data_IF_966123360888
#
_entry.id   IF_966123360888
#
_cell.length_a   1.000
_cell.length_b   1.000
_cell.length_c   1.000
_cell.angle_alpha   90.00
_cell.angle_beta   90.00
_cell.angle_gamma   90.00
#
_symmetry.space_group_name_H-M   'P 1'
#
loop_
_entity.id
_entity.type
_entity.pdbx_description
1 polymer ?
#
# COMPACT_ATOMS: atom_id res chain seq x y z
N UNK A 1 9.74 24.80 -8.73
CA UNK A 1 9.55 26.24 -8.81
C UNK A 1 10.78 26.72 -8.17
N UNK A 2 10.88 26.87 -6.82
CA UNK A 2 11.28 27.85 -6.14
C UNK A 2 13.10 27.51 -5.99
N UNK A 3 13.45 26.22 -6.48
CA UNK A 3 15.28 25.88 -6.36
C UNK A 3 15.71 26.55 -8.20
N UNK A 4 14.21 26.46 -8.78
CA UNK A 4 14.60 26.26 -10.35
C UNK A 4 15.15 28.36 -10.64
N UNK A 5 14.18 29.20 -9.70
CA UNK A 5 14.40 30.69 -9.55
C UNK A 5 15.35 30.76 -8.93
N UNK A 6 15.97 30.42 -8.08
CA UNK A 6 16.85 30.55 -7.11
C UNK A 6 18.27 30.39 -7.88
N UNK A 7 18.33 29.37 -8.43
CA UNK A 7 19.31 28.90 -9.95
C UNK A 7 19.56 29.81 -10.58
N UNK A 8 18.29 30.37 -11.47
CA UNK A 8 18.28 31.50 -11.96
C UNK A 8 19.03 32.93 -11.62
N UNK A 9 19.00 33.22 -10.02
CA UNK A 9 19.37 33.95 -9.66
C UNK A 9 20.85 34.32 -9.19
N UNK A 10 21.28 32.98 -8.83
CA UNK A 10 22.06 32.55 -8.51
C UNK A 10 23.23 32.73 -9.61
N UNK A 11 22.92 32.24 -10.97
CA UNK A 11 23.94 32.10 -12.36
C UNK A 11 23.97 34.22 -12.31
N UNK A 12 22.69 34.72 -12.40
CA UNK A 12 22.74 35.85 -13.05
C UNK A 12 23.79 37.00 -11.66
N UNK A 13 23.83 36.55 -10.68
CA UNK A 13 24.71 37.72 -9.46
C UNK A 13 26.19 37.26 -8.97
N UNK A 14 26.70 36.40 -10.12
CA UNK A 14 28.46 36.16 -10.52
C UNK A 14 29.05 36.50 -9.29
N UNK A 15 28.79 36.32 -7.84
CA UNK A 15 28.73 35.99 -6.53
C UNK A 15 28.93 34.74 -5.59
N UNK A 16 30.13 34.12 -5.82
CA UNK A 16 30.87 32.98 -5.23
C UNK A 16 30.92 32.07 -5.85
N UNK A 17 31.49 31.87 -7.56
CA UNK A 17 31.66 30.38 -7.77
C UNK A 17 33.11 30.27 -8.49
N UNK A 18 33.97 29.45 -8.14
CA UNK A 18 35.48 29.80 -8.03
C UNK A 18 36.14 29.17 -9.03
N UNK A 19 35.35 28.50 -9.93
CA UNK A 19 36.00 27.95 -11.26
C UNK A 19 34.87 27.40 -12.59
N UNK A 20 35.18 27.91 -13.28
CA UNK A 20 34.11 27.97 -14.57
C UNK A 20 33.80 25.87 -15.09
N UNK A 21 34.01 25.27 -14.64
CA UNK A 21 34.15 23.44 -15.12
C UNK A 21 33.28 23.08 -13.93
N UNK A 22 33.29 23.81 -12.92
CA UNK A 22 32.21 23.34 -11.41
C UNK A 22 30.83 23.78 -12.10
N UNK A 23 31.25 24.96 -12.74
CA UNK A 23 29.66 25.84 -13.23
C UNK A 23 28.93 24.56 -14.34
N UNK A 24 30.04 24.18 -15.68
CA UNK A 24 29.16 23.86 -16.13
C UNK A 24 28.91 22.05 -15.95
N UNK A 25 29.52 21.81 -14.74
CA UNK A 25 28.97 20.54 -14.03
C UNK A 25 27.56 20.75 -13.33
N UNK A 26 27.90 21.20 -12.48
CA UNK A 26 26.17 22.10 -12.16
C UNK A 26 24.96 22.00 -13.39
N UNK A 27 25.45 23.40 -13.76
CA UNK A 27 24.76 23.16 -15.12
C UNK A 27 24.08 21.68 -15.95
N UNK A 28 24.99 21.21 -16.04
CA UNK A 28 24.80 19.57 -16.48
C UNK A 28 23.96 18.81 -16.03
N UNK A 29 24.19 18.99 -14.27
CA UNK A 29 23.19 17.83 -13.77
C UNK A 29 22.08 18.55 -13.45
N UNK A 30 21.30 19.74 -13.66
CA UNK A 30 20.37 20.28 -13.67
C UNK A 30 19.42 20.38 -14.84
N UNK A 31 20.43 20.11 -15.41
CA UNK A 31 19.54 20.09 -17.03
C UNK A 31 18.25 18.42 -17.00
N UNK A 32 19.14 17.28 -16.17
CA UNK A 32 18.50 16.52 -16.08
C UNK A 32 17.11 16.04 -14.92
N UNK A 33 16.91 17.29 -13.90
CA UNK A 33 16.23 17.64 -12.85
C UNK A 33 14.66 18.06 -13.78
N UNK A 34 14.72 18.62 -14.76
CA UNK A 34 13.68 18.83 -14.72
C UNK A 34 12.76 17.73 -15.57
N UNK A 35 13.30 16.73 -16.59
CA UNK A 35 12.86 15.51 -17.16
C UNK A 35 12.49 14.76 -16.09
N UNK A 36 13.33 14.67 -14.64
CA UNK A 36 13.37 13.61 -13.81
C UNK A 36 12.05 14.16 -13.31
N UNK A 37 11.57 15.27 -12.61
CA UNK A 37 10.89 15.96 -12.21
C UNK A 37 9.01 15.51 -12.63
N UNK A 38 9.53 15.64 -14.13
CA UNK A 38 8.12 15.34 -14.83
C UNK A 38 7.95 13.76 -15.26
N UNK A 39 8.92 13.26 -15.49
CA UNK A 39 8.98 11.50 -15.09
C UNK A 39 8.30 10.91 -13.84
N UNK A 40 8.86 12.15 -12.61
CA UNK A 40 8.15 10.97 -11.42
C UNK A 40 6.88 11.54 -10.95
N UNK A 41 5.69 13.15 -11.99
CA UNK A 41 4.80 13.64 -11.83
C UNK A 41 3.88 12.36 -12.63
N UNK A 42 4.95 11.84 -13.97
CA UNK A 42 3.77 10.73 -14.46
C UNK A 42 3.98 9.23 -14.01
N UNK A 43 4.79 9.08 -13.19
CA UNK A 43 5.09 7.76 -12.35
C UNK A 43 5.51 7.11 -13.42
N UNK A 44 6.65 7.69 -14.02
CA UNK A 44 7.53 6.86 -14.69
C UNK A 44 8.76 6.89 -14.11
N UNK A 45 8.73 5.75 -12.81
CA UNK A 45 10.19 5.91 -11.54
C UNK A 45 11.05 5.10 -12.52
N UNK A 46 11.11 4.08 -13.48
CA UNK A 46 12.38 3.87 -14.00
C UNK A 46 13.25 5.07 -14.97
N UNK A 47 12.30 5.85 -15.46
CA UNK A 47 13.01 7.14 -16.38
C UNK A 47 13.49 8.31 -15.51
N UNK A 48 13.00 8.16 -14.38
CA UNK A 48 13.18 9.56 -13.33
C UNK A 48 14.08 8.82 -12.66
N UNK A 49 14.60 7.92 -12.73
CA UNK A 49 15.67 7.08 -11.90
C UNK A 49 16.86 7.34 -12.78
N UNK A 50 16.69 6.84 -13.88
CA UNK A 50 17.94 7.10 -14.62
C UNK A 50 18.23 8.66 -15.02
N UNK A 51 17.27 9.42 -15.36
CA UNK A 51 17.67 11.20 -15.54
C UNK A 51 18.45 10.94 -13.98
N UNK A 52 18.02 10.91 -12.58
CA UNK A 52 18.72 11.24 -11.76
C UNK A 52 19.78 10.75 -11.35
N UNK A 53 20.17 9.58 -11.72
CA UNK A 53 21.67 9.43 -11.56
C UNK A 53 22.48 9.83 -12.71
N UNK A 54 22.44 10.47 -13.59
CA UNK A 54 22.73 11.56 -14.67
C UNK A 54 23.22 12.38 -13.97
N UNK A 55 21.64 13.20 -13.18
CA UNK A 55 22.55 14.32 -12.29
C UNK A 55 22.98 14.38 -11.04
N UNK A 56 23.32 13.12 -10.61
CA UNK A 56 23.95 12.81 -9.83
C UNK A 56 25.59 12.22 -9.85
N UNK A 57 25.91 11.94 -11.26
CA UNK A 57 27.44 11.74 -12.00
C UNK A 57 27.99 13.09 -11.69
N UNK A 58 26.87 14.52 -12.40
CA UNK A 58 27.12 15.12 -12.73
C UNK A 58 27.35 16.32 -11.98
N UNK A 59 27.21 15.83 -10.54
CA UNK A 59 26.97 17.01 -9.94
C UNK A 59 28.50 17.18 -8.47
N UNK A 60 29.22 18.57 -8.56
CA UNK A 60 30.40 18.18 -7.40
C UNK A 60 29.88 18.85 -6.27
N UNK A 61 28.62 19.15 -5.86
CA UNK A 61 27.90 20.53 -4.51
C UNK A 61 26.90 20.57 -3.54
N UNK A 62 26.25 20.97 -3.10
CA UNK A 62 25.62 21.43 -2.11
C UNK A 62 24.35 21.14 -2.50
N UNK A 63 23.85 21.38 -3.79
CA UNK A 63 22.63 20.67 -4.50
C UNK A 63 22.51 19.43 -4.72
N UNK A 64 23.90 18.70 -4.51
CA UNK A 64 22.94 17.07 -3.81
C UNK A 64 22.15 16.70 -3.59
N UNK A 65 21.47 17.62 -2.42
CA UNK A 65 20.61 16.94 -1.37
C UNK A 65 19.41 17.02 -1.81
N UNK A 66 18.99 18.03 -3.31
CA UNK A 66 17.76 17.86 -3.83
C UNK A 66 17.58 16.56 -4.59
N UNK A 67 18.79 16.18 -5.43
CA UNK A 67 18.90 15.38 -6.33
C UNK A 67 18.99 14.03 -5.61
N UNK A 68 19.49 13.54 -4.30
CA UNK A 68 19.36 12.54 -3.66
C UNK A 68 17.99 12.71 -2.96
N UNK A 69 17.34 13.44 -2.43
CA UNK A 69 16.24 13.69 -1.93
C UNK A 69 15.07 12.65 -3.06
N UNK A 70 15.74 13.39 -4.60
CA UNK A 70 14.11 12.83 -5.38
C UNK A 70 14.55 11.21 -5.87
N UNK A 71 16.22 11.01 -5.66
CA UNK A 71 16.60 9.41 -6.18
C UNK A 71 16.00 8.57 -5.04
N UNK A 72 15.98 8.83 -3.37
CA UNK A 72 15.06 7.80 -2.02
C UNK A 72 13.61 8.01 -2.41
N UNK A 73 12.83 8.99 -3.31
CA UNK A 73 11.57 9.12 -3.38
C UNK A 73 11.60 8.11 -4.72
N UNK A 74 12.54 8.33 -5.62
CA UNK A 74 11.86 7.13 -6.59
C UNK A 74 12.42 5.38 -6.39
N UNK A 75 13.30 5.06 -5.75
CA UNK A 75 13.79 4.08 -5.35
C UNK A 75 12.93 3.53 -4.33
N UNK A 76 12.31 4.46 -3.34
CA UNK A 76 11.25 3.81 -2.32
C UNK A 76 10.14 3.39 -3.27
N UNK A 77 9.33 4.11 -4.50
CA UNK A 77 8.43 3.52 -5.44
C UNK A 77 9.07 2.72 -6.22
N UNK A 78 9.57 2.31 -6.52
CA UNK A 78 10.57 1.60 -7.36
C UNK A 78 10.76 -0.25 -6.01
N UNK A 79 10.30 0.16 -5.01
CA UNK A 79 10.47 -1.42 -3.99
C UNK A 79 12.02 -0.83 -3.37
N UNK A 80 12.47 -0.69 -3.60
CA UNK A 80 14.29 0.21 -3.40
C UNK A 80 14.72 0.54 -2.13
N UNK A 81 13.96 0.16 -1.04
CA UNK A 81 13.54 1.08 -0.36
C UNK A 81 14.80 0.99 0.92
N UNK A 82 15.91 -0.11 0.94
CA UNK A 82 17.16 0.26 1.29
C UNK A 82 18.09 0.94 0.56
N UNK A 83 18.36 1.20 -0.36
CA UNK A 83 18.81 2.12 -1.76
C UNK A 83 18.30 3.67 -1.28
N UNK A 84 16.91 3.42 -0.90
CA UNK A 84 16.39 5.00 -0.57
C UNK A 84 17.09 5.84 0.50
N UNK A 85 17.20 4.31 1.34
CA UNK A 85 17.77 5.44 2.82
C UNK A 85 19.18 5.57 2.70
N UNK A 86 20.06 5.02 1.89
CA UNK A 86 21.36 5.56 1.02
C UNK A 86 21.23 7.23 0.92
N UNK A 87 20.34 7.16 -0.14
CA UNK A 87 20.38 8.39 -0.73
C UNK A 87 19.75 9.43 0.03
N UNK A 88 18.70 8.77 0.99
CA UNK A 88 18.59 9.99 2.23
C UNK A 88 19.16 10.26 2.90
N UNK A 89 20.13 9.41 3.53
CA UNK A 89 21.46 9.60 4.54
C UNK A 89 22.46 10.64 3.70
N UNK A 90 22.45 9.93 2.16
CA UNK A 90 23.26 11.40 1.58
C UNK A 90 22.93 12.64 0.97
N UNK A 91 21.46 12.45 1.34
CA UNK A 91 21.17 14.18 1.28
C UNK A 91 21.30 14.68 2.34
N UNK A 92 21.08 14.04 3.61
CA UNK A 92 21.16 14.66 4.97
C UNK A 92 22.39 15.00 5.19
N UNK A 93 24.08 14.61 4.49
CA UNK A 93 25.31 15.21 4.58
C UNK A 93 25.09 16.75 3.96
N UNK A 94 24.18 16.61 2.78
CA UNK A 94 23.88 18.52 2.43
C UNK A 94 22.32 19.13 3.06
N UNK A 95 22.25 19.27 3.22
CA UNK A 95 20.42 19.48 4.22
C UNK A 95 20.62 18.89 5.56
N UNK A 96 20.97 18.90 6.17
CA UNK A 96 21.14 18.14 7.85
C UNK A 96 19.42 18.29 8.30
N UNK A 97 18.94 19.37 8.29
CA UNK A 97 18.31 19.74 9.03
C UNK A 97 16.50 19.56 7.80
N UNK A 98 16.63 18.71 6.68
CA UNK A 98 15.51 18.66 6.04
C UNK A 98 14.18 17.78 6.32
N UNK A 99 13.52 18.03 6.82
CA UNK A 99 12.30 17.39 7.90
C UNK A 99 11.95 16.26 6.26
N UNK A 100 11.48 16.62 5.33
CA UNK A 100 11.28 15.91 4.02
C UNK A 100 12.20 14.45 4.35
N UNK A 101 13.47 14.80 4.40
CA UNK A 101 14.22 13.42 4.47
C UNK A 101 13.92 12.30 5.34
N UNK A 102 13.78 12.89 6.82
CA UNK A 102 13.57 12.58 7.85
C UNK A 102 12.23 11.67 7.46
N UNK A 103 10.68 11.70 6.82
CA UNK A 103 9.57 11.88 6.95
C UNK A 103 9.92 10.79 5.88
N UNK A 104 10.78 10.54 4.58
CA UNK A 104 11.13 9.35 3.87
C UNK A 104 11.75 8.27 4.37
N UNK A 105 12.63 8.87 5.16
CA UNK A 105 13.17 7.76 5.63
C UNK A 105 12.51 7.16 6.78
N UNK A 106 11.55 7.28 7.53
CA UNK A 106 10.44 6.70 8.24
C UNK A 106 9.07 5.77 7.45
N UNK A 107 9.43 6.49 6.27
CA UNK A 107 8.53 5.65 5.16
C UNK A 107 9.35 4.18 4.36
N UNK A 108 10.04 4.48 4.71
CA UNK A 108 11.71 3.07 3.68
C UNK A 108 11.33 2.31 5.18
N UNK A 109 11.43 2.92 6.22
CA UNK A 109 12.06 1.81 7.47
C UNK A 109 10.26 0.87 7.80
N UNK A 110 9.66 1.71 7.42
CA UNK A 110 8.18 1.33 7.77
C UNK A 110 8.09 0.06 6.54
N UNK A 111 8.37 0.06 4.78
CA UNK A 111 8.53 -0.83 4.02
C UNK A 111 9.28 -1.90 4.04
N UNK A 112 10.52 -1.70 4.66
CA UNK A 112 11.47 -2.55 5.69
C UNK A 112 10.67 -3.96 6.61
N UNK A 113 9.82 -3.26 6.95
CA UNK A 113 9.07 -4.16 8.35
C UNK A 113 9.89 -3.36 9.36
N UNK A 114 11.09 -2.49 9.64
CA UNK A 114 11.67 -1.87 10.87
C UNK A 114 10.69 -0.91 11.61
N UNK A 115 9.64 -1.10 12.16
CA UNK A 115 9.05 -0.78 12.52
C UNK A 115 9.30 0.95 13.68
N UNK A 116 10.05 0.29 14.62
CA UNK A 116 10.56 1.06 15.54
C UNK A 116 11.59 1.96 14.99
N UNK A 117 12.49 1.59 14.21
CA UNK A 117 13.26 2.80 13.09
C UNK A 117 12.40 3.67 12.21
N UNK A 118 10.60 3.06 11.98
CA UNK A 118 10.11 4.28 11.16
C UNK A 118 9.66 5.32 12.18
N UNK A 119 8.99 5.04 13.52
CA UNK A 119 9.08 5.81 14.71
C UNK A 119 9.90 6.67 14.94
N UNK A 120 10.72 6.56 14.50
CA UNK A 120 11.92 7.37 15.26
C UNK A 120 12.06 8.45 14.14
N UNK A 121 12.17 7.89 13.32
CA UNK A 121 12.39 9.11 12.16
C UNK A 121 11.07 10.22 11.96
N UNK A 122 9.80 9.51 12.40
CA UNK A 122 8.60 10.33 11.87
C UNK A 122 8.57 11.39 13.16
N UNK A 123 8.54 10.85 14.63
CA UNK A 123 9.11 11.70 15.27
C UNK A 123 10.07 13.05 15.12
N UNK A 124 11.58 12.66 14.52
CA UNK A 124 11.72 13.71 14.44
C UNK A 124 11.83 14.49 12.90
N UNK A 125 10.74 13.94 12.21
CA UNK A 125 9.76 14.93 11.13
C UNK A 125 9.35 15.34 12.30
N UNK A 126 8.03 14.67 13.37
CA UNK A 126 7.32 16.05 13.89
C UNK A 126 7.85 16.90 14.66
N UNK A 127 9.06 16.93 15.42
CA UNK A 127 9.56 17.76 16.04
C UNK A 127 9.87 18.83 15.04
N UNK A 128 10.16 19.31 14.14
CA UNK A 128 11.00 19.75 13.09
C UNK A 128 9.93 20.35 12.08
N UNK A 129 8.97 19.92 12.08
CA UNK A 129 7.48 20.45 10.96
C UNK A 129 6.88 21.06 12.53
N UNK A 130 6.34 22.66 11.57
CA UNK A 130 5.77 23.68 11.87
C UNK A 130 4.32 23.75 11.52
N UNK A 131 4.23 22.79 10.16
CA UNK A 131 2.52 22.71 9.78
C UNK A 131 1.91 22.20 11.14
N UNK A 132 0.89 22.65 11.45
CA UNK A 132 0.22 21.68 12.05
C UNK A 132 -0.66 20.52 11.63
N UNK A 133 -1.47 20.44 10.30
CA UNK A 133 -2.02 19.78 9.99
C UNK A 133 -0.63 18.11 9.15
N UNK A 134 0.12 18.69 8.63
CA UNK A 134 1.17 17.63 8.44
C UNK A 134 1.47 16.80 9.45
N UNK A 135 2.16 17.39 10.79
CA UNK A 135 2.36 17.03 11.93
C UNK A 135 1.25 16.25 12.54
N UNK A 136 0.08 16.91 12.64
CA UNK A 136 -1.43 15.81 13.08
C UNK A 136 -1.05 14.56 11.48
N UNK A 137 -1.44 14.85 10.35
CA UNK A 137 -1.50 13.25 9.68
C UNK A 137 -0.11 12.25 10.42
N UNK A 138 1.15 12.93 10.60
CA UNK A 138 2.30 12.03 10.71
C UNK A 138 2.28 11.77 11.93
N UNK A 139 1.24 12.39 13.18
CA UNK A 139 1.56 11.51 14.62
C UNK A 139 0.30 10.57 14.29
N UNK A 140 -0.74 10.94 13.73
CA UNK A 140 -1.64 9.79 13.37
C UNK A 140 -0.90 8.49 12.91
N UNK A 141 -0.48 8.57 11.72
CA UNK A 141 0.83 7.74 11.17
C UNK A 141 1.73 6.91 12.23
N UNK A 142 2.24 7.55 13.27
CA UNK A 142 2.94 7.15 14.08
C UNK A 142 2.33 6.65 15.13
N UNK A 143 1.01 6.47 15.76
CA UNK A 143 0.41 6.37 16.50
C UNK A 143 -0.32 4.59 15.80
N UNK A 144 -0.52 4.38 14.36
CA UNK A 144 -0.82 3.66 13.74
C UNK A 144 0.71 2.41 13.48
N UNK A 145 2.00 3.03 13.48
CA UNK A 145 2.60 1.92 13.57
C UNK A 145 2.84 1.67 15.18
N UNK A 146 2.78 2.36 15.77
CA UNK A 146 2.99 1.88 17.03
C UNK A 146 1.77 0.60 17.94
N UNK A 147 0.84 0.73 17.42
CA UNK A 147 -0.27 -0.37 17.57
C UNK A 147 0.55 -1.68 16.32
N UNK A 148 0.51 -1.14 15.55
CA UNK A 148 1.06 -2.40 14.20
C UNK A 148 2.30 -2.86 14.92
N UNK A 149 3.51 -2.07 15.44
CA UNK A 149 4.37 -2.99 16.26
C UNK A 149 4.01 -3.43 17.53
N UNK A 150 2.72 -3.66 17.97
CA UNK A 150 2.47 -4.87 19.02
C UNK A 150 1.55 -5.99 18.35
N UNK A 151 0.81 -5.73 16.82
CA UNK A 151 0.65 -6.60 16.57
C UNK A 151 1.73 -7.81 15.67
N UNK A 152 2.39 -6.90 15.67
CA UNK A 152 4.03 -7.74 14.55
C UNK A 152 4.90 -8.00 15.77
N UNK A 153 4.67 -8.17 16.78
CA UNK A 153 5.72 -8.33 18.30
C UNK A 153 5.22 -9.76 18.62
N UNK A 154 4.33 -10.28 18.01
CA UNK A 154 4.37 -11.56 17.88
C UNK A 154 4.74 -12.59 16.85
N UNK A 155 5.50 -13.46 17.20
CA UNK A 155 6.29 -14.62 16.77
C UNK A 155 5.77 -14.42 15.44
N UNK A 156 6.88 -14.27 14.49
CA UNK A 156 6.54 -14.49 13.39
C UNK A 156 7.01 -15.95 12.79
N UNK A 157 6.14 -16.71 12.75
CA UNK A 157 6.16 -18.00 11.99
C UNK A 157 6.40 -18.30 11.24
N UNK A 158 7.24 -18.87 10.65
CA UNK A 158 8.11 -19.62 9.97
C UNK A 158 7.08 -20.99 8.45
N UNK A 159 5.70 -20.59 8.77
CA UNK A 159 4.55 -21.65 8.52
C UNK A 159 4.42 -20.81 7.22
N UNK A 160 4.56 -21.82 6.26
CA UNK A 160 4.25 -21.79 4.55
C UNK A 160 2.61 -21.10 4.36
N UNK A 161 2.02 -20.58 5.69
CA UNK A 161 0.47 -20.40 5.49
C UNK A 161 0.22 -19.66 6.74
N UNK A 162 -0.89 -18.82 7.35
CA UNK A 162 -1.57 -18.07 8.44
C UNK A 162 -2.50 -18.65 8.83
N UNK A 163 -2.95 -19.66 7.92
CA UNK A 163 -4.30 -20.28 9.10
C UNK A 163 -4.21 -20.51 10.32
N UNK A 164 -3.31 -21.69 11.10
CA UNK A 164 -3.59 -21.72 12.47
C UNK A 164 -3.42 -20.28 12.96
N UNK A 165 -2.89 -19.15 12.92
CA UNK A 165 -3.29 -18.23 13.78
C UNK A 165 -4.50 -17.01 13.59
N UNK A 166 -4.90 -17.49 12.40
CA UNK A 166 -6.30 -16.85 12.01
C UNK A 166 -7.42 -17.81 12.91
N UNK A 167 -7.08 -18.90 12.69
CA UNK A 167 -7.96 -20.15 13.91
C UNK A 167 -8.25 -19.69 15.03
N UNK A 168 -7.02 -19.55 15.59
CA UNK A 168 -6.86 -19.44 17.16
C UNK A 168 -7.42 -17.76 17.41
N UNK A 169 -7.50 -16.77 16.36
CA UNK A 169 -8.12 -15.64 16.98
C UNK A 169 -9.57 -15.65 16.39
N UNK A 170 -10.03 -17.02 16.23
CA UNK A 170 -11.70 -16.60 15.10
C UNK A 170 -12.10 -16.43 14.07
N UNK A 171 -10.55 -15.74 13.15
CA UNK A 171 -10.93 -15.04 12.14
C UNK A 171 -11.22 -15.36 10.90
N UNK A 172 -11.56 -16.85 10.91
CA UNK A 172 -12.05 -17.23 9.67
C UNK A 172 -13.46 -18.08 9.57
N UNK A 173 -13.69 -17.98 8.02
CA UNK A 173 -15.29 -17.66 8.05
C UNK A 173 -15.47 -18.31 6.77
N UNK A 174 -16.36 -19.24 6.35
CA UNK A 174 -16.15 -19.68 5.12
C UNK A 174 -18.10 -19.90 4.21
N UNK A 175 -17.57 -19.87 3.27
CA UNK A 175 -18.69 -20.66 2.17
C UNK A 175 -18.79 -21.83 1.91
N UNK A 176 -19.93 -22.38 2.24
CA UNK A 176 -20.20 -23.65 2.17
C UNK A 176 -20.07 -24.26 0.50
N UNK A 177 -19.21 -25.44 0.57
CA UNK A 177 -19.52 -26.27 -0.60
C UNK A 177 -20.63 -26.30 -2.01
N UNK A 178 -21.76 -26.11 -0.94
CA UNK A 178 -22.87 -26.43 -1.34
C UNK A 178 -23.27 -24.70 -2.22
N UNK A 179 -22.48 -23.72 -1.93
CA UNK A 179 -23.07 -22.37 -2.55
C UNK A 179 -22.12 -22.30 -3.63
N UNK A 180 -21.06 -23.31 -4.12
CA UNK A 180 -20.34 -23.08 -5.02
C UNK A 180 -21.40 -23.48 -6.77
N UNK A 181 -20.94 -22.57 -7.33
CA UNK A 181 -20.08 -21.57 -7.53
C UNK A 181 -20.49 -19.75 -6.61
N UNK A 182 -20.01 -19.32 -6.18
CA UNK A 182 -20.42 -18.19 -5.62
C UNK A 182 -20.62 -17.06 -6.61
N UNK A 183 -21.70 -16.21 -6.73
CA UNK A 183 -22.38 -15.35 -7.91
C UNK A 183 -21.61 -14.02 -7.04
N UNK A 184 -20.70 -13.29 -8.33
CA UNK A 184 -20.52 -11.83 -7.72
C UNK A 184 -20.85 -11.33 -8.53
N UNK A 185 -21.24 -10.13 -8.20
CA UNK A 185 -21.53 -9.14 -8.85
C UNK A 185 -20.70 -7.93 -8.27
N UNK A 186 -20.04 -7.00 -10.01
CA UNK A 186 -19.06 -6.12 -9.68
C UNK A 186 -19.88 -4.79 -10.46
N UNK A 187 -20.22 -3.91 -9.59
CA UNK A 187 -20.78 -2.54 -9.80
C UNK A 187 -19.95 -1.67 -11.12
N UNK A 188 -21.14 -0.95 -11.54
CA UNK A 188 -20.06 0.14 -12.24
C UNK A 188 -20.14 1.42 -11.81
N UNK A 189 -19.04 2.31 -11.62
CA UNK A 189 -18.85 3.43 -10.89
C UNK A 189 -19.27 4.74 -11.67
N UNK A 190 -19.50 4.25 -13.09
CA UNK A 190 -19.66 5.27 -13.95
C UNK A 190 -20.26 6.71 -13.28
N UNK A 191 -19.46 7.92 -13.79
CA UNK A 191 -19.97 8.91 -12.68
C UNK A 191 -19.31 9.42 -11.25
N UNK A 192 -18.53 8.46 -11.18
CA UNK A 192 -17.68 8.39 -9.84
C UNK A 192 -16.30 9.19 -9.90
N UNK A 193 -15.66 10.28 -9.25
CA UNK A 193 -15.14 11.04 -9.62
C UNK A 193 -13.51 9.76 -9.06
N UNK A 194 -12.50 9.85 -10.26
CA UNK A 194 -11.44 8.82 -10.01
C UNK A 194 -11.73 7.67 -10.55
N UNK A 195 -12.90 6.76 -10.71
CA UNK A 195 -13.14 5.74 -11.45
C UNK A 195 -12.92 5.63 -12.67
N UNK A 196 -12.21 4.54 -13.07
CA UNK A 196 -11.74 4.35 -15.09
C UNK A 196 -12.53 2.84 -14.93
N UNK A 197 -13.18 2.63 -16.48
CA UNK A 197 -13.53 2.04 -16.51
C UNK A 197 -12.78 0.38 -16.97
N UNK A 198 -11.73 0.86 -16.48
CA UNK A 198 -11.24 -0.89 -16.22
C UNK A 198 -11.01 -1.83 -15.12
N UNK A 199 -11.47 -0.87 -14.17
CA UNK A 199 -11.89 -1.28 -12.60
C UNK A 199 -12.17 -2.08 -12.44
N UNK A 200 -13.67 -2.51 -12.94
CA UNK A 200 -13.81 -4.10 -13.04
C UNK A 200 -13.03 -5.17 -13.71
N UNK A 201 -12.27 -4.64 -14.57
CA UNK A 201 -11.32 -5.81 -14.67
C UNK A 201 -10.49 -6.51 -13.67
N UNK A 202 -9.85 -5.46 -13.03
CA UNK A 202 -9.16 -5.69 -11.68
C UNK A 202 -9.98 -6.56 -10.61
N UNK A 203 -11.29 -6.46 -10.46
CA UNK A 203 -11.89 -6.78 -9.74
C UNK A 203 -12.23 -8.05 -9.55
N UNK A 204 -12.64 -8.75 -10.88
CA UNK A 204 -12.58 -9.97 -11.74
C UNK A 204 -11.55 -10.86 -11.49
N UNK A 205 -10.22 -10.39 -12.04
CA UNK A 205 -8.86 -10.96 -12.10
C UNK A 205 -8.55 -11.40 -10.49
N UNK A 206 -9.16 -10.48 -9.32
CA UNK A 206 -8.34 -10.27 -7.89
C UNK A 206 -9.20 -11.74 -7.89
N UNK A 207 -10.86 -11.56 -8.06
CA UNK A 207 -11.69 -13.07 -7.69
C UNK A 207 -11.12 -14.55 -8.38
N UNK A 208 -10.62 -14.44 -9.40
CA UNK A 208 -10.06 -15.65 -10.71
C UNK A 208 -8.62 -15.65 -10.03
N UNK A 209 -7.75 -14.86 -9.22
CA UNK A 209 -6.77 -15.01 -8.96
C UNK A 209 -6.66 -15.98 -7.71
N UNK A 210 -7.62 -16.01 -6.81
CA UNK A 210 -8.29 -16.35 -5.97
C UNK A 210 -8.45 -17.99 -5.68
N UNK A 211 -9.70 -17.95 -6.79
CA UNK A 211 -10.68 -19.15 -7.63
C UNK A 211 -8.68 -20.07 -7.99
N UNK A 212 -8.00 -19.63 -8.93
CA UNK A 212 -6.95 -20.39 -9.39
C UNK A 212 -5.75 -20.93 -8.20
N UNK A 213 -6.23 -19.99 -7.52
CA UNK A 213 -4.96 -20.10 -5.98
C UNK A 213 -5.60 -21.45 -5.05
N UNK A 214 -6.75 -21.73 -5.14
CA UNK A 214 -7.68 -22.39 -4.06
C UNK A 214 -7.55 -23.95 -5.13
N UNK A 215 -6.85 -24.29 -6.21
CA UNK A 215 -6.60 -25.57 -6.94
C UNK A 215 -8.19 -26.27 -7.11
N UNK A 216 -9.57 -24.91 -7.35
CA UNK A 216 -10.43 -25.66 -8.03
C UNK A 216 -11.50 -25.85 -6.64
N UNK A 217 -11.40 -25.33 -5.74
CA UNK A 217 -12.00 -25.41 -4.41
C UNK A 217 -13.09 -24.35 -4.30
N UNK A 218 -12.71 -23.15 -5.14
CA UNK A 218 -13.37 -22.14 -5.01
C UNK A 218 -13.86 -22.16 -6.17
N UNK A 219 -14.93 -21.73 -6.60
CA UNK A 219 -15.50 -21.41 -8.05
C UNK A 219 -16.14 -20.08 -7.83
N UNK A 220 -15.95 -19.22 -8.49
CA UNK A 220 -17.28 -17.55 -8.72
C UNK A 220 -17.57 -17.46 -10.03
N UNK A 221 -18.72 -17.13 -10.48
CA UNK A 221 -19.37 -16.80 -11.59
C UNK A 221 -19.84 -15.28 -11.65
N UNK A 222 -19.80 -14.61 -12.48
CA UNK A 222 -20.25 -13.05 -12.66
C UNK A 222 -21.86 -13.17 -12.75
N UNK A 223 -22.37 -12.07 -12.19
CA UNK A 223 -24.04 -12.22 -12.14
C UNK A 223 -23.86 -10.60 -12.41
N UNK A 224 -25.37 -9.92 -13.18
CA UNK A 224 -25.53 -8.83 -13.57
C UNK A 224 -25.90 -8.29 -12.86
N UNK A 225 -26.88 -8.83 -11.60
CA UNK A 225 -27.86 -7.85 -10.68
C UNK A 225 -27.06 -7.68 -9.26
N UNK A 226 -27.14 -6.94 -8.31
CA UNK A 226 -26.88 -7.40 -7.14
C UNK A 226 -27.58 -8.26 -6.66
N UNK A 227 -28.88 -8.14 -6.43
CA UNK A 227 -29.96 -9.49 -6.35
C UNK A 227 -29.55 -10.43 -6.31
N UNK A 228 -28.96 -10.79 -7.11
CA UNK A 228 -28.54 -12.10 -7.67
C UNK A 228 -27.30 -12.85 -6.90
N UNK A 229 -26.56 -11.67 -6.45
CA UNK A 229 -25.18 -11.85 -5.98
C UNK A 229 -25.07 -12.51 -4.14
N UNK A 230 -24.31 -13.55 -4.28
CA UNK A 230 -23.90 -13.83 -3.04
C UNK A 230 -22.53 -12.83 -2.58
N UNK A 231 -21.68 -12.48 -3.21
CA UNK A 231 -20.51 -10.95 -3.05
C UNK A 231 -21.10 -10.47 -4.06
N UNK A 232 -21.12 -8.72 -3.47
CA UNK A 232 -21.69 -7.79 -4.11
C UNK A 232 -20.62 -7.01 -3.78
N UNK A 233 -19.78 -6.25 -5.02
CA UNK A 233 -18.54 -5.41 -4.62
C UNK A 233 -18.80 -4.12 -5.83
N UNK A 234 -18.63 -2.81 -4.76
CA UNK A 234 -19.12 -1.09 -5.83
C UNK A 234 -18.34 -0.64 -4.86
N UNK A 235 -18.03 0.84 -5.94
CA UNK A 235 -16.80 1.36 -6.02
C UNK A 235 -17.74 2.90 -4.90
N UNK A 236 -16.70 3.85 -4.57
CA UNK A 236 -17.32 4.67 -3.56
C UNK A 236 -16.23 5.81 -3.56
N UNK A 237 -16.22 7.12 -3.81
CA UNK A 237 -15.61 8.28 -3.29
C UNK A 237 -15.87 8.47 -1.64
N UNK A 238 -16.64 7.97 -0.65
CA UNK A 238 -16.53 8.09 0.74
C UNK A 238 -15.39 7.77 1.37
N UNK A 239 -15.10 8.52 2.60
CA UNK A 239 -14.02 7.52 3.28
C UNK A 239 -14.47 6.70 4.26
N UNK A 240 -13.74 5.14 3.71
CA UNK A 240 -13.75 3.81 4.02
C UNK A 240 -12.72 4.01 5.78
N UNK A 241 -13.52 3.84 6.64
CA UNK A 241 -12.95 3.34 8.18
C UNK A 241 -12.92 1.74 8.57
N UNK A 242 -12.44 1.00 8.52
CA UNK A 242 -12.51 0.22 9.51
C UNK A 242 -12.01 0.41 11.22
N UNK A 243 -12.69 -0.30 12.06
CA UNK A 243 -13.02 -0.30 13.22
C UNK A 243 -12.03 -1.61 13.17
N UNK A 244 -11.42 -1.21 14.43
CA UNK A 244 -10.45 -2.37 15.14
C UNK A 244 -10.85 -2.53 16.44
N UNK A 245 -10.45 -4.37 16.80
CA UNK A 245 -11.18 -5.09 17.47
C UNK A 245 -10.92 -3.53 19.13
N UNK A 246 -9.70 -2.60 19.23
CA UNK A 246 -9.83 -1.43 20.27
C UNK A 246 -10.75 -0.57 20.11
N UNK A 247 -11.75 -0.60 18.90
CA UNK A 247 -12.30 0.86 18.57
C UNK A 247 -11.44 1.60 17.49
N UNK A 248 -10.34 1.75 17.30
CA UNK A 248 -10.17 3.13 16.68
C UNK A 248 -10.64 2.56 15.48
N UNK A 249 -10.68 3.70 14.45
CA UNK A 249 -11.08 3.66 13.29
C UNK A 249 -10.42 4.10 12.81
N UNK A 250 -9.70 3.31 11.45
CA UNK A 250 -8.29 3.59 10.91
C UNK A 250 -9.36 4.01 9.20
N UNK A 251 -8.38 4.74 8.36
CA UNK A 251 -9.12 4.72 6.69
C UNK A 251 -8.49 3.74 6.50
N UNK A 252 -9.70 2.51 5.05
CA UNK A 252 -9.06 1.98 4.54
C UNK A 252 -9.95 1.91 2.73
N UNK A 253 -8.11 1.16 2.36
CA UNK A 253 -8.67 1.63 0.74
C UNK A 253 -9.58 0.73 -0.19
N UNK A 254 -10.15 -0.28 1.04
CA UNK A 254 -11.72 -1.12 0.67
C UNK A 254 -11.72 -1.49 2.08
N UNK A 255 -13.16 -1.96 2.36
CA UNK A 255 -13.65 -2.61 3.46
C UNK A 255 -14.86 -3.56 2.82
N UNK A 256 -14.57 -4.68 3.56
CA UNK A 256 -15.36 -5.99 3.05
C UNK A 256 -16.12 -6.14 4.66
N UNK A 257 -17.70 -6.33 4.24
CA UNK A 257 -18.69 -6.92 5.50
C UNK A 257 -19.03 -7.98 4.95
N UNK A 258 -19.30 -8.93 5.77
CA UNK A 258 -19.87 -10.40 6.15
C UNK A 258 -21.01 -10.53 6.66
N UNK A 259 -22.05 -11.44 6.21
CA UNK A 259 -22.89 -11.79 6.93
C UNK A 259 -22.80 -12.99 6.70
N UNK A 260 -23.66 -13.67 7.90
CA UNK A 260 -23.58 -15.25 8.34
C UNK A 260 -24.94 -15.36 7.60
N UNK A 261 -24.91 -17.14 7.04
CA UNK A 261 -25.99 -17.56 6.50
C UNK A 261 -27.33 -17.70 7.39
N UNK A 262 -28.81 -17.58 6.82
CA UNK A 262 -29.93 -17.73 7.63
C UNK A 262 -30.17 -18.64 8.40
N UNK A 263 -30.23 -19.89 7.60
CA UNK A 263 -30.41 -21.31 8.23
C UNK A 263 -28.75 -21.42 8.93
N UNK A 264 -28.88 -21.45 10.48
CA UNK A 264 -27.46 -21.94 11.19
C UNK A 264 -27.03 -23.14 10.88
N UNK A 265 -26.36 -23.56 9.98
CA UNK A 265 -25.22 -24.46 9.60
C UNK A 265 -24.46 -24.80 10.97
N UNK A 266 -25.49 -24.82 12.17
CA UNK A 266 -24.94 -25.59 13.42
C UNK A 266 -24.59 -26.80 13.53
N UNK A 267 -23.72 -27.34 12.58
CA UNK A 267 -22.96 -28.24 12.83
C UNK A 267 -20.91 -27.96 12.35
N UNK A 268 -20.45 -26.65 12.22
CA UNK A 268 -19.33 -26.34 12.35
C UNK A 268 -19.09 -26.30 13.97
N UNK A 269 -18.97 -27.51 14.43
CA UNK A 269 -17.90 -27.87 15.17
C UNK A 269 -17.53 -26.48 16.76
N UNK A 270 -18.18 -26.69 17.64
CA UNK A 270 -17.39 -26.44 19.12
C UNK A 270 -16.84 -24.95 19.18
N UNK A 271 -16.22 -24.08 18.23
CA UNK A 271 -15.66 -23.07 18.26
C UNK A 271 -16.72 -21.69 17.84
N UNK A 272 -17.80 -21.28 18.38
CA UNK A 272 -18.81 -19.93 18.04
C UNK A 272 -17.61 -18.88 17.00
N UNK A 273 -16.33 -18.69 17.01
CA UNK A 273 -16.25 -18.11 16.04
C UNK A 273 -15.59 -18.04 14.31
N UNK A 274 -15.86 -19.67 14.49
CA UNK A 274 -16.17 -20.08 12.76
C UNK A 274 -17.38 -19.87 12.48
N UNK A 275 -17.83 -19.66 11.24
CA UNK A 275 -19.34 -19.76 10.48
C UNK A 275 -19.48 -19.46 9.53
N UNK A 276 -20.33 -20.05 8.85
CA UNK A 276 -20.70 -20.02 7.58
C UNK A 276 -21.27 -18.49 6.67
N UNK A 277 -20.80 -17.90 5.58
CA UNK A 277 -21.01 -16.82 5.16
C UNK A 277 -22.26 -17.02 4.35
N UNK A 278 -22.98 -16.44 4.07
CA UNK A 278 -24.29 -15.80 3.59
C UNK A 278 -24.46 -15.45 2.87
N UNK A 279 -23.53 -13.77 2.87
CA UNK A 279 -23.42 -12.39 1.97
C UNK A 279 -22.13 -11.93 2.69
N UNK A 280 -21.85 -11.35 1.10
CA UNK A 280 -20.70 -10.09 1.09
C UNK A 280 -20.57 -9.13 0.66
N UNK A 281 -20.19 -7.85 1.25
CA UNK A 281 -20.08 -6.93 0.36
C UNK A 281 -19.01 -5.94 0.74
N UNK A 282 -18.44 -5.91 -0.28
CA UNK A 282 -17.24 -5.31 -0.65
C UNK A 282 -17.30 -3.94 -1.12
N UNK A 283 -16.42 -2.75 -0.45
CA UNK A 283 -16.80 -1.35 -0.91
C UNK A 283 -15.26 -1.31 -1.52
N UNK A 284 -14.79 -0.20 -2.22
CA UNK A 284 -13.67 0.59 -2.71
C UNK A 284 -13.51 1.72 -3.01
N UNK A 285 -12.77 2.47 -2.64
CA UNK A 285 -12.38 3.48 -2.75
C UNK A 285 -11.54 3.94 -4.29
N UNK A 286 -11.98 4.94 -5.02
CA UNK A 286 -11.86 5.34 -6.30
C UNK A 286 -10.79 6.29 -6.13
N UNK A 287 -10.77 7.47 -5.17
CA UNK A 287 -9.28 8.26 -4.89
C UNK A 287 -8.56 7.08 -3.65
N UNK A 288 -7.57 7.49 -3.74
CA UNK A 288 -6.65 7.21 -2.66
C UNK A 288 -6.68 7.71 -1.32
N UNK A 289 -6.87 7.05 0.06
CA UNK A 289 -7.95 7.48 0.87
C UNK A 289 -6.41 8.14 1.57
N UNK A 290 -5.03 8.33 1.44
CA UNK A 290 -3.88 9.06 2.26
C UNK A 290 -3.73 10.58 1.03
N UNK A 291 -3.61 9.90 -0.04
CA UNK A 291 -2.89 11.01 -0.85
C UNK A 291 -3.87 12.26 -1.67
N UNK A 292 -5.78 11.57 -1.41
CA UNK A 292 -6.28 12.24 -2.34
C UNK A 292 -6.36 12.34 -3.84
N UNK A 293 -4.87 11.65 -4.51
CA UNK A 293 -4.92 11.33 -5.35
C UNK A 293 -5.78 10.24 -6.42
N UNK A 294 -5.97 10.48 -7.49
CA UNK A 294 -6.57 9.14 -8.11
C UNK A 294 -5.70 7.90 -8.27
N UNK A 295 -6.79 6.42 -8.03
CA UNK A 295 -5.34 5.68 -7.67
C UNK A 295 -5.06 4.73 -9.04
N UNK A 296 -3.85 4.50 -8.17
CA UNK A 296 -3.58 3.51 -9.88
C UNK A 296 -4.08 2.32 -10.17
N UNK A 297 -3.55 1.87 -11.18
CA UNK A 297 -4.09 0.07 -11.37
C UNK A 297 -3.76 -0.91 -10.40
N UNK A 298 -2.17 -0.62 -9.92
CA UNK A 298 -1.62 -1.32 -9.13
C UNK A 298 -2.42 -0.83 -7.36
N UNK A 299 -3.01 -0.06 -7.01
CA UNK A 299 -3.81 0.42 -5.90
C UNK A 299 -5.33 -0.22 -6.14
N UNK A 300 -5.41 -0.60 -7.36
CA UNK A 300 -6.93 -1.04 -7.23
C UNK A 300 -6.66 -2.42 -7.11
N UNK A 301 -6.11 -2.99 -8.10
CA UNK A 301 -5.83 -4.73 -8.07
C UNK A 301 -5.31 -4.85 -6.65
N UNK A 302 -4.53 -4.14 -5.82
CA UNK A 302 -3.99 -4.57 -4.85
C UNK A 302 -5.07 -5.02 -3.41
N UNK A 303 -6.10 -3.76 -3.60
CA UNK A 303 -7.15 -3.50 -3.09
C UNK A 303 -8.37 -4.82 -3.25
N UNK A 304 -8.54 -5.11 -4.36
CA UNK A 304 -9.65 -5.65 -4.93
C UNK A 304 -9.07 -6.99 -4.14
N UNK A 305 -7.25 -7.12 -4.78
CA UNK A 305 -7.04 -8.57 -3.88
C UNK A 305 -7.10 -9.12 -2.39
N UNK A 306 -7.10 -7.64 -1.63
CA UNK A 306 -7.17 -8.09 -0.11
C UNK A 306 -8.89 -8.36 0.78
N UNK A 307 -9.24 -7.11 -0.25
CA UNK A 307 -10.98 -7.37 0.05
C UNK A 307 -12.06 -8.79 -0.67
N UNK A 308 -11.05 -9.45 -1.84
CA UNK A 308 -11.62 -10.70 -2.13
C UNK A 308 -11.44 -11.66 -1.17
N UNK A 309 -9.98 -11.55 -0.51
CA UNK A 309 -9.48 -12.34 0.25
C UNK A 309 -10.26 -12.62 1.89
N UNK A 310 -10.55 -11.09 2.14
CA UNK A 310 -11.81 -10.82 3.64
C UNK A 310 -13.49 -11.58 3.09
N UNK A 311 -13.96 -11.43 1.79
CA UNK A 311 -15.01 -12.18 1.46
C UNK A 311 -14.91 -13.40 1.29
N UNK A 312 -13.83 -13.88 1.13
CA UNK A 312 -13.54 -14.92 0.96
C UNK A 312 -13.05 -16.01 1.92
N UNK A 313 -12.86 -15.68 2.61
CA UNK A 313 -13.02 -16.17 4.36
C UNK A 313 -12.04 -16.30 5.22
N UNK A 314 -10.92 -14.91 4.93
CA UNK A 314 -9.66 -14.55 5.36
C UNK A 314 -9.98 -13.47 6.16
N UNK A 315 -11.12 -13.83 7.48
CA UNK A 315 -11.76 -13.05 8.42
C UNK A 315 -10.59 -11.93 9.04
N UNK A 316 -9.08 -12.32 9.00
CA UNK A 316 -7.93 -11.56 9.43
C UNK A 316 -6.87 -11.43 9.00
N UNK A 317 -5.65 -10.76 9.19
CA UNK A 317 -4.78 -10.33 8.09
C UNK A 317 -3.69 -11.50 8.73
N UNK A 318 -2.47 -11.26 7.32
CA UNK A 318 -1.45 -12.07 7.79
C UNK A 318 0.09 -11.10 8.35
N UNK A 319 0.89 -11.85 9.07
CA UNK A 319 2.03 -10.82 9.88
C UNK A 319 2.85 -10.04 9.01
N UNK A 320 2.92 -10.49 7.48
CA UNK A 320 4.11 -10.42 6.70
C UNK A 320 3.41 -9.66 5.55
N UNK A 321 4.75 -8.28 5.60
CA UNK A 321 4.48 -7.48 5.24
C UNK A 321 4.44 -7.50 3.53
N UNK A 322 4.57 -8.80 3.05
CA UNK A 322 4.78 -9.12 1.49
C UNK A 322 3.34 -10.01 0.94
N UNK A 323 2.52 -10.64 2.18
CA UNK A 323 1.51 -11.01 1.57
C UNK A 323 0.47 -10.33 1.74
N UNK A 324 -0.99 -10.43 0.42
CA UNK A 324 -1.75 -9.57 0.08
C UNK A 324 -2.77 -9.46 1.63
N UNK A 325 -2.97 -10.12 2.13
CA UNK A 325 -3.42 -10.11 4.16
C UNK A 325 -3.08 -9.63 4.25
N UNK A 326 -1.80 -9.18 4.34
CA UNK A 326 -1.27 -7.95 5.35
C UNK A 326 -2.04 -6.57 5.45
N UNK A 327 -2.39 -6.67 6.86
CA UNK A 327 -3.22 -5.52 7.28
C UNK A 327 -2.80 -3.84 6.66
N UNK A 328 -1.55 -3.96 6.63
CA UNK A 328 -1.02 -2.29 5.92
C UNK A 328 -0.72 -2.29 4.84
N UNK A 329 -0.60 -1.45 3.33
CA UNK A 329 0.43 -1.22 2.60
C UNK A 329 1.48 -1.19 2.86
N UNK A 330 2.22 -1.93 1.63
CA UNK A 330 3.61 -2.42 1.91
C UNK A 330 4.33 -2.20 0.51
N UNK A 331 5.62 -1.56 0.12
CA UNK A 331 6.12 -1.37 -1.04
C UNK A 331 6.64 -3.03 -1.62
N UNK A 332 6.37 -4.08 -0.68
CA UNK A 332 6.91 -4.83 -0.68
C UNK A 332 5.79 -6.34 -1.09
N UNK A 333 4.08 -5.43 -1.15
CA UNK A 333 3.45 -5.97 -1.71
C UNK A 333 3.56 -6.19 -3.17
N UNK A 334 3.70 -7.32 -3.97
CA UNK A 334 3.11 -7.00 -5.25
C UNK A 334 1.76 -7.28 -5.08
N UNK A 335 1.04 -6.50 -6.07
CA UNK A 335 -0.30 -6.84 -6.65
C UNK A 335 -0.47 -8.06 -7.50
N UNK A 336 -0.49 -9.11 -6.30
CA UNK A 336 -0.86 -10.85 -6.69
C UNK A 336 -0.54 -11.39 -4.97
N UNK A 337 -1.09 -12.60 -5.15
CA UNK A 337 -1.03 -13.61 -3.90
C UNK A 337 0.45 -14.06 -4.35
N UNK A 338 0.60 -13.94 -2.84
CA UNK A 338 2.11 -14.39 -1.99
C UNK A 338 1.94 -15.95 -2.64
N UNK A 339 2.83 -17.19 -1.94
CA UNK A 339 2.92 -18.04 -1.53
C UNK A 339 1.69 -18.44 0.14
N UNK A 340 2.09 -17.60 1.05
CA UNK A 340 1.51 -18.21 1.78
C UNK A 340 0.06 -17.70 1.36
N UNK A 341 -0.41 -16.70 0.72
CA UNK A 341 -1.80 -16.69 0.61
C UNK A 341 -2.68 -17.16 0.03
N UNK A 342 -1.92 -18.12 -1.09
CA UNK A 342 -2.15 -19.07 -1.82
C UNK A 342 -2.16 -20.11 -0.88
N UNK A 343 -1.34 -20.61 -0.53
CA UNK A 343 -1.41 -21.92 0.82
C UNK A 343 -2.42 -21.66 1.92
N UNK A 344 -2.83 -20.53 2.14
CA UNK A 344 -3.77 -20.26 3.60
C UNK A 344 -5.22 -20.84 2.85
N UNK A 345 -5.25 -19.92 1.78
CA UNK A 345 -6.86 -20.19 0.93
C UNK A 345 -7.05 -21.40 1.01
N UNK A 346 -5.93 -22.56 0.49
CA UNK A 346 -5.98 -24.09 0.17
C UNK A 346 -6.49 -24.46 1.46
N UNK A 347 -5.52 -24.03 2.61
CA UNK A 347 -5.92 -25.23 3.64
C UNK A 347 -7.52 -24.68 4.30
N UNK A 348 -7.77 -23.54 3.77
CA UNK A 348 -9.36 -23.49 4.65
C UNK A 348 -10.81 -23.74 4.27
N UNK A 349 -10.12 -24.07 2.37
CA UNK A 349 -10.93 -25.17 2.01
C UNK A 349 -10.65 -26.13 1.59
N UNK A 350 -10.14 -26.78 1.77
CA UNK A 350 -9.25 -28.22 2.19
C UNK A 350 -9.44 -28.93 3.41
N UNK A 351 -9.78 -28.51 4.82
CA UNK A 351 -10.41 -29.11 5.70
C UNK A 351 -11.47 -29.82 5.86
N UNK A 352 -11.71 -30.30 4.93
CA UNK A 352 -13.05 -31.00 5.39
C UNK A 352 -12.41 -32.49 5.23
N UNK A 353 -12.55 -32.82 6.35
CA UNK A 353 -13.17 -34.30 6.71
C UNK A 353 -14.18 -33.93 7.88
#
# INVERSE_FOLDING_TARGET
MAALERFKLLAESKRELKDAEDLGKQISAYRYMEPAELAIKQGRNLVAKDLLLQAAKEDPSPFSGVIHRQLAYVFRNLGNSSQAIEECQTALKFEPKNKSVNYTIGLCYKDLGQVDNAIAYLKRFTESEKDAEEKAKAREFIEDLEHDRELLAAPVSDSPDYLDALLANGKVHRWAKTAMPLRVYIGRGEGLTGYRENFPQFAFKAFDSWVRASGGLLQCVLVDRPQDSDIELEWTVEDLFKEEDDGKKRRAAGITHMQPATEAYSSFNSNPACWAVGHAKIRIQTINCFSREECTDDDILSTCLHEAGHALGIGGHSAYFSDIMFFGVSNKQLPALSKRDKATIVRIYQSEN
#
